data_IF_504512783584
#
_entry.id   IF_504512783584
#
_cell.length_a   1.000
_cell.length_b   1.000
_cell.length_c   1.000
_cell.angle_alpha   90.00
_cell.angle_beta   90.00
_cell.angle_gamma   90.00
#
_symmetry.space_group_name_H-M   'P 1'
#
loop_
_entity.id
_entity.type
_entity.pdbx_description
1 polymer ?
#
# COMPACT_ATOMS: atom_id res chain seq x y z
N UNK A 1 -32.61 56.93 20.95
CA UNK A 1 -31.23 55.95 21.05
C UNK A 1 -30.41 55.34 19.77
N UNK A 2 -29.53 55.51 19.72
CA UNK A 2 -28.65 55.55 18.47
C UNK A 2 -28.13 54.15 18.48
N UNK A 3 -28.39 53.07 17.38
CA UNK A 3 -27.86 51.97 17.04
C UNK A 3 -26.32 51.84 16.92
N UNK A 4 -25.44 51.35 17.20
CA UNK A 4 -24.00 51.02 17.21
C UNK A 4 -24.15 49.06 16.64
N UNK A 5 -23.80 48.59 16.02
CA UNK A 5 -23.57 47.01 15.37
C UNK A 5 -21.96 47.45 15.41
N UNK A 6 -21.24 46.95 15.73
CA UNK A 6 -19.84 46.59 15.36
C UNK A 6 -19.03 45.10 16.73
N UNK A 7 -19.36 44.25 16.21
CA UNK A 7 -18.27 43.74 15.78
C UNK A 7 -17.22 42.90 17.04
N UNK A 8 -17.04 41.22 16.62
CA UNK A 8 -15.72 40.59 17.44
C UNK A 8 -16.56 39.70 18.66
N UNK A 9 -16.00 38.81 18.67
CA UNK A 9 -15.13 37.68 18.32
C UNK A 9 -15.80 35.82 18.19
N UNK A 10 -14.97 35.56 17.18
CA UNK A 10 -14.83 34.26 16.53
C UNK A 10 -13.55 33.44 17.30
N UNK A 11 -14.25 32.11 17.74
CA UNK A 11 -13.35 30.85 17.85
C UNK A 11 -14.09 30.19 18.98
N UNK A 12 -15.42 29.44 18.47
CA UNK A 12 -15.74 28.48 19.13
C UNK A 12 -15.00 27.16 18.30
N UNK A 13 -13.91 26.93 19.19
CA UNK A 13 -13.01 25.94 18.61
C UNK A 13 -13.91 24.69 18.59
N UNK A 14 -14.57 24.08 16.94
CA UNK A 14 -15.19 22.93 16.64
C UNK A 14 -14.26 22.28 16.00
N UNK A 15 -12.85 21.49 16.58
CA UNK A 15 -12.61 20.31 16.12
C UNK A 15 -12.89 19.24 15.43
N UNK A 16 -13.13 19.89 14.09
CA UNK A 16 -13.18 19.13 13.43
C UNK A 16 -11.92 17.91 13.02
N UNK A 17 -12.01 17.06 13.75
CA UNK A 17 -11.27 16.02 13.94
C UNK A 17 -11.64 15.48 12.53
N UNK A 18 -10.93 15.51 11.78
CA UNK A 18 -10.72 14.95 9.93
C UNK A 18 -10.49 13.26 10.26
N UNK A 19 -11.29 13.13 10.40
CA UNK A 19 -11.40 11.23 10.75
C UNK A 19 -10.32 11.39 9.44
N UNK A 20 -9.61 10.92 9.99
CA UNK A 20 -8.29 9.97 8.78
C UNK A 20 -8.67 9.06 8.88
N UNK A 21 -10.00 8.77 7.63
CA UNK A 21 -10.27 7.52 7.25
C UNK A 21 -9.10 7.41 6.32
N UNK A 22 -7.62 7.11 6.46
CA UNK A 22 -7.13 6.53 5.53
C UNK A 22 -7.73 5.10 5.05
N UNK A 23 -8.32 5.10 3.83
CA UNK A 23 -8.36 3.99 3.35
C UNK A 23 -6.83 3.54 3.00
N UNK A 24 -6.80 2.39 3.28
CA UNK A 24 -5.64 1.65 3.13
C UNK A 24 -5.47 2.31 1.47
N UNK A 25 -4.54 3.37 0.89
CA UNK A 25 -4.20 3.42 -0.70
C UNK A 25 -3.70 2.12 -0.94
N UNK A 26 -4.49 1.35 -2.14
CA UNK A 26 -4.46 0.28 -2.39
C UNK A 26 -2.91 0.77 -3.52
N UNK A 27 -1.64 0.96 -2.30
CA UNK A 27 -0.42 1.26 -3.85
C UNK A 27 -0.53 0.03 -4.86
N UNK A 28 -0.94 0.84 -5.66
CA UNK A 28 -0.18 -0.23 -7.06
C UNK A 28 0.94 -0.70 -7.05
N UNK A 29 1.19 -1.72 -6.69
CA UNK A 29 2.84 -2.26 -6.36
C UNK A 29 3.26 -1.79 -7.42
N UNK A 30 4.39 -0.63 -6.96
CA UNK A 30 4.69 -0.42 -8.04
C UNK A 30 6.12 -1.56 -8.63
N UNK A 31 6.80 -1.00 -9.44
CA UNK A 31 7.71 -2.65 -10.73
C UNK A 31 8.99 -2.57 -9.49
N UNK A 32 9.52 -1.79 -9.02
CA UNK A 32 10.85 -2.24 -7.68
C UNK A 32 9.90 -2.98 -6.72
N UNK A 33 8.90 -2.79 -6.54
CA UNK A 33 8.44 -3.75 -4.93
C UNK A 33 8.48 -5.14 -5.48
N UNK A 34 8.55 -5.79 -6.82
CA UNK A 34 8.61 -6.90 -7.34
C UNK A 34 10.08 -7.52 -6.91
N UNK A 35 10.59 -8.54 -6.22
CA UNK A 35 11.88 -9.02 -6.92
C UNK A 35 11.93 -9.45 -8.05
N UNK A 36 13.57 -9.87 -8.17
CA UNK A 36 13.71 -10.78 -9.46
C UNK A 36 13.85 -12.07 -9.54
N UNK A 37 12.97 -12.91 -10.00
CA UNK A 37 13.55 -14.22 -9.99
C UNK A 37 13.28 -14.84 -11.00
N UNK A 38 13.66 -16.07 -10.98
CA UNK A 38 13.12 -17.19 -12.06
C UNK A 38 12.17 -18.56 -10.44
N UNK A 39 11.40 -19.66 -11.42
CA UNK A 39 10.84 -20.44 -11.37
C UNK A 39 11.34 -21.71 -11.06
N UNK A 40 10.90 -21.97 -9.62
CA UNK A 40 12.35 -23.32 -8.47
C UNK A 40 13.42 -22.46 -7.93
N UNK A 41 13.93 -21.34 -8.27
CA UNK A 41 15.13 -20.17 -7.87
C UNK A 41 15.02 -19.94 -6.41
N UNK A 42 15.67 -20.16 -5.55
CA UNK A 42 15.02 -20.01 -4.46
C UNK A 42 15.01 -18.43 -3.86
N UNK A 43 13.83 -18.16 -2.97
CA UNK A 43 13.54 -16.80 -2.64
C UNK A 43 14.11 -16.64 -1.14
N UNK A 44 14.93 -17.53 -0.43
CA UNK A 44 15.29 -17.57 0.44
C UNK A 44 15.92 -16.32 0.86
N UNK A 45 15.27 -15.07 1.70
CA UNK A 45 15.76 -13.94 2.06
C UNK A 45 14.21 -12.61 1.72
N UNK A 46 12.96 -13.81 1.28
CA UNK A 46 11.89 -12.80 1.24
C UNK A 46 10.90 -13.40 2.03
N UNK A 47 9.87 -12.58 2.67
CA UNK A 47 9.00 -13.40 3.35
C UNK A 47 7.97 -14.22 2.11
N UNK A 48 7.56 -15.56 2.53
CA UNK A 48 6.33 -15.81 1.77
C UNK A 48 4.95 -14.84 1.63
N UNK A 49 4.63 -15.50 0.36
CA UNK A 49 3.98 -14.53 -0.27
C UNK A 49 4.36 -13.26 -1.04
N UNK A 50 5.71 -13.07 -0.88
CA UNK A 50 6.02 -11.69 -1.83
C UNK A 50 6.43 -12.39 -3.29
N UNK A 51 6.03 -11.50 -4.09
CA UNK A 51 6.04 -11.15 -5.21
C UNK A 51 7.34 -11.25 -5.96
N UNK A 52 7.50 -12.03 -7.53
CA UNK A 52 8.89 -11.24 -7.88
C UNK A 52 8.39 -11.72 -9.35
N UNK A 53 9.28 -10.87 -10.38
CA UNK A 53 8.96 -10.63 -11.80
C UNK A 53 9.81 -11.44 -12.44
N UNK A 54 9.60 -12.41 -13.26
CA UNK A 54 10.18 -13.81 -13.56
C UNK A 54 10.67 -13.00 -15.34
N UNK A 55 12.03 -13.49 -15.02
CA UNK A 55 13.25 -12.57 -15.81
C UNK A 55 12.82 -13.07 -17.20
N UNK A 56 12.63 -13.94 -17.47
CA UNK A 56 12.74 -14.40 -19.42
C UNK A 56 11.23 -14.02 -19.78
N UNK A 57 9.91 -14.26 -18.89
CA UNK A 57 8.76 -14.61 -19.69
C UNK A 57 7.61 -13.79 -18.87
N UNK A 58 8.33 -12.40 -18.09
CA UNK A 58 7.49 -11.35 -17.88
C UNK A 58 6.26 -11.94 -17.61
N UNK A 59 6.00 -12.64 -16.75
CA UNK A 59 4.85 -13.06 -15.49
C UNK A 59 5.12 -13.30 -14.09
N UNK A 60 4.54 -12.84 -12.89
CA UNK A 60 4.13 -12.68 -11.53
C UNK A 60 4.24 -13.99 -10.82
N UNK A 61 5.73 -14.15 -10.41
CA UNK A 61 5.80 -15.63 -9.08
C UNK A 61 5.52 -15.18 -7.50
N UNK A 62 5.51 -15.62 -7.03
CA UNK A 62 4.95 -15.91 -5.46
C UNK A 62 6.14 -16.77 -4.76
N UNK A 63 6.83 -16.11 -3.62
CA UNK A 63 7.50 -16.86 -2.58
C UNK A 63 6.93 -17.65 -1.75
N UNK A 64 7.10 -19.31 -2.43
CA UNK A 64 6.21 -20.33 -1.52
C UNK A 64 6.94 -20.79 0.04
N UNK A 65 6.21 -21.27 0.60
CA UNK A 65 6.48 -21.88 1.83
C UNK A 65 8.01 -22.83 1.63
N UNK A 66 7.94 -23.49 0.87
CA UNK A 66 9.35 -23.72 0.41
C UNK A 66 10.81 -23.35 -0.01
N UNK A 67 10.17 -21.89 0.16
CA UNK A 67 11.40 -21.03 -0.12
C UNK A 67 11.84 -21.44 -1.69
N UNK A 68 10.97 -21.19 -2.89
CA UNK A 68 11.21 -21.16 -4.05
C UNK A 68 10.12 -20.38 -4.62
N UNK A 69 10.09 -19.75 -5.83
CA UNK A 69 9.63 -19.01 -6.81
C UNK A 69 8.76 -20.09 -7.29
N UNK A 70 7.58 -19.44 -7.35
CA UNK A 70 6.40 -20.45 -7.95
C UNK A 70 5.33 -19.40 -8.92
N UNK A 71 4.40 -20.35 -9.65
CA UNK A 71 3.73 -19.54 -10.74
C UNK A 71 2.25 -19.19 -9.47
N UNK A 72 1.99 -17.98 -8.70
CA UNK A 72 0.83 -17.99 -8.10
C UNK A 72 -0.72 -18.93 -8.56
N UNK A 73 -1.00 -20.12 -8.17
CA UNK A 73 -2.24 -20.80 -8.51
C UNK A 73 -3.20 -19.65 -7.42
N UNK A 74 -3.82 -19.44 -8.37
CA UNK A 74 -5.61 -18.67 -7.76
C UNK A 74 -6.14 -19.42 -6.34
N UNK A 75 -6.63 -19.00 -5.61
CA UNK A 75 -7.61 -19.74 -4.72
C UNK A 75 -8.48 -20.15 -4.73
#
# INVERSE_FOLDING_TARGET
>A
MRTFITTATIASAAGAALILAAAPAHADPDIDDYARGSIGESCAGYPVGKLALERNQGFVLSCNSDGTWHIPTAP
#
